data_IF_420075121153
#
_entry.id   IF_420075121153
#
_cell.length_a   1.000
_cell.length_b   1.000
_cell.length_c   1.000
_cell.angle_alpha   90.00
_cell.angle_beta   90.00
_cell.angle_gamma   90.00
#
_symmetry.space_group_name_H-M   'P 1'
#
loop_
_entity.id
_entity.type
_entity.pdbx_description
1 polymer ?
#
# COMPACT_ATOMS: atom_id res chain seq x y z
N UNK A 1 -10.09 -8.99 -5.45
CA UNK A 1 -8.97 -9.04 -4.26
C UNK A 1 -7.73 -8.43 -5.27
N UNK A 2 -6.86 -7.29 -4.40
CA UNK A 2 -6.16 -6.74 -5.25
C UNK A 2 -4.61 -7.49 -5.03
N UNK A 3 -4.15 -7.91 -5.91
CA UNK A 3 -2.52 -8.16 -5.90
C UNK A 3 -1.31 -7.18 -5.47
N UNK A 4 -1.37 -6.27 -6.54
CA UNK A 4 -0.63 -5.22 -6.26
C UNK A 4 -0.98 -3.77 -7.18
N UNK A 5 -0.60 -2.50 -6.75
CA UNK A 5 -1.07 -1.44 -7.55
C UNK A 5 0.74 -0.72 -7.84
N UNK A 6 0.18 -0.45 -9.62
CA UNK A 6 1.05 -0.12 -10.14
C UNK A 6 0.91 1.99 -10.51
N UNK A 7 1.04 3.14 -9.77
CA UNK A 7 0.89 3.85 -10.11
C UNK A 7 1.80 5.29 -9.50
N UNK A 8 1.66 6.58 -9.89
CA UNK A 8 2.44 7.49 -9.19
C UNK A 8 2.23 7.69 -7.82
N UNK A 9 3.13 7.63 -6.71
CA UNK A 9 3.30 8.41 -5.76
C UNK A 9 2.57 9.59 -5.66
N UNK A 10 1.86 10.10 -4.86
CA UNK A 10 1.11 11.91 -4.90
C UNK A 10 0.84 12.01 -3.88
N UNK A 11 1.35 11.10 -2.83
CA UNK A 11 1.19 11.42 -1.23
C UNK A 11 1.84 10.74 -0.28
N UNK A 12 2.23 11.43 0.84
CA UNK A 12 3.28 10.31 1.74
C UNK A 12 3.19 11.16 3.07
N UNK A 13 2.02 10.50 4.45
CA UNK A 13 2.09 10.90 5.50
C UNK A 13 2.68 10.10 6.48
N UNK A 14 2.54 9.94 7.85
CA UNK A 14 2.93 9.32 8.62
C UNK A 14 2.67 8.26 8.90
N UNK A 15 1.16 7.59 8.81
CA UNK A 15 0.71 6.73 8.50
C UNK A 15 0.09 5.51 6.90
N UNK A 16 0.14 6.34 6.18
CA UNK A 16 -0.23 6.29 4.88
C UNK A 16 0.54 6.65 3.57
N UNK A 17 0.39 6.16 2.00
CA UNK A 17 1.02 7.02 1.46
C UNK A 17 -0.29 6.60 0.54
N UNK A 18 -0.50 7.49 -0.67
CA UNK A 18 -1.80 7.60 -1.59
C UNK A 18 -0.96 6.99 -3.05
N UNK A 19 -1.46 6.40 -3.91
CA UNK A 19 -0.59 6.09 -5.48
C UNK A 19 -2.09 6.08 -6.46
N UNK A 20 -2.24 6.82 -7.27
CA UNK A 20 -2.52 7.08 -8.17
C UNK A 20 -2.70 6.49 -9.51
N UNK A 21 -3.99 5.79 -9.98
CA UNK A 21 -3.29 5.07 -10.92
C UNK A 21 -5.12 5.32 -12.02
N UNK A 22 -5.09 5.40 -13.19
CA UNK A 22 -6.21 5.65 -13.72
C UNK A 22 -7.62 6.71 -13.55
N UNK A 23 -7.05 8.38 -12.76
CA UNK A 23 -7.47 9.26 -12.26
C UNK A 23 -7.81 8.83 -10.67
N UNK A 24 -7.69 7.88 -10.03
CA UNK A 24 -7.74 6.98 -9.26
C UNK A 24 -6.95 7.54 -7.84
N UNK A 25 -6.95 8.42 -6.60
CA UNK A 25 -5.84 7.82 -5.80
C UNK A 25 -6.75 6.85 -4.71
N UNK A 26 -5.24 5.95 -4.49
CA UNK A 26 -5.49 4.91 -3.42
C UNK A 26 -5.04 4.93 -1.93
N UNK A 27 -5.55 4.88 -1.18
CA UNK A 27 -4.84 4.94 -0.13
C UNK A 27 -4.43 3.91 0.84
N UNK A 28 -3.07 3.70 0.88
CA UNK A 28 -2.55 3.02 0.93
C UNK A 28 -1.84 2.79 2.45
N UNK A 29 -2.23 1.88 3.57
CA UNK A 29 -1.39 1.90 5.09
C UNK A 29 -0.02 1.25 4.81
N UNK A 30 1.03 1.66 4.96
CA UNK A 30 2.51 1.32 5.02
C UNK A 30 2.74 0.98 6.36
N UNK A 31 4.12 0.26 6.71
CA UNK A 31 4.62 0.43 7.75
C UNK A 31 5.63 1.62 7.90
N UNK A 32 6.37 1.87 7.07
CA UNK A 32 7.03 3.00 6.69
C UNK A 32 7.10 3.77 5.76
N UNK A 33 5.91 4.65 5.66
CA UNK A 33 5.50 5.83 4.55
C UNK A 33 6.70 6.79 3.88
N UNK A 34 7.86 6.81 5.06
CA UNK A 34 8.80 7.84 4.83
C UNK A 34 10.10 7.00 4.16
N UNK A 35 9.74 5.37 3.83
CA UNK A 35 10.49 5.00 2.81
C UNK A 35 10.58 5.42 1.58
N UNK A 36 9.27 5.71 1.22
CA UNK A 36 8.99 6.21 -0.22
C UNK A 36 9.43 7.63 -0.72
N UNK A 37 10.12 8.67 0.44
CA UNK A 37 10.35 9.83 0.22
C UNK A 37 10.79 10.39 -1.25
N UNK A 38 11.73 9.09 -1.66
CA UNK A 38 12.71 9.33 -2.77
C UNK A 38 11.24 9.25 -3.82
N UNK A 39 10.45 8.68 -3.85
CA UNK A 39 9.71 8.56 -4.90
C UNK A 39 8.41 9.33 -5.25
N UNK A 40 8.40 10.42 -4.83
CA UNK A 40 7.20 11.54 -4.76
C UNK A 40 7.09 11.74 -6.11
N UNK A 41 5.62 11.81 -6.88
CA UNK A 41 5.64 11.93 -8.42
C UNK A 41 6.43 10.88 -8.97
N UNK A 42 6.37 9.59 -8.65
CA UNK A 42 7.62 9.19 -9.45
C UNK A 42 6.11 8.13 -9.56
N UNK A 43 6.24 6.95 -10.59
CA UNK A 43 6.00 5.35 -10.57
C UNK A 43 6.24 4.52 -9.97
N UNK A 44 5.21 3.88 -9.10
CA UNK A 44 5.71 3.02 -7.85
C UNK A 44 4.87 1.78 -8.28
N UNK A 45 5.50 0.55 -7.62
CA UNK A 45 4.47 -0.59 -7.67
C UNK A 45 4.82 -0.82 -6.06
N UNK A 46 3.44 -1.22 -5.38
CA UNK A 46 2.95 -1.83 -4.11
C UNK A 46 2.11 -2.74 -3.65
N UNK A 47 3.07 -3.59 -3.21
CA UNK A 47 2.20 -5.05 -3.08
C UNK A 47 1.28 -4.67 -1.69
N UNK A 48 -0.67 -5.37 -2.26
CA UNK A 48 -1.72 -5.25 -1.50
C UNK A 48 -1.91 -6.64 -0.84
N UNK A 49 -2.60 -6.07 0.44
CA UNK A 49 -3.49 -7.18 0.97
C UNK A 49 -4.62 -6.31 1.46
N UNK A 50 -6.36 -6.81 0.63
CA UNK A 50 -7.22 -5.84 1.37
C UNK A 50 -7.90 -6.75 2.75
N UNK A 51 -8.00 -5.77 3.51
CA UNK A 51 -9.04 -6.23 4.61
C UNK A 51 -10.41 -5.30 4.74
N UNK A 52 -11.24 -7.08 4.81
CA UNK A 52 -12.79 -6.21 5.04
C UNK A 52 -12.81 -6.40 5.92
N UNK A 53 -13.01 -4.72 7.12
CA UNK A 53 -13.83 -5.52 8.63
C UNK A 53 -15.57 -4.67 8.04
N UNK A 54 -16.53 -5.38 9.10
CA UNK A 54 -17.66 -4.47 8.74
C UNK A 54 -17.95 -3.15 8.42
N UNK A 55 -17.43 -2.31 9.05
CA UNK A 55 -17.60 -0.63 9.03
C UNK A 55 -16.40 0.02 7.75
N UNK A 56 -15.17 -0.88 7.44
CA UNK A 56 -14.13 -0.36 6.88
C UNK A 56 -13.42 -1.21 6.04
N UNK A 57 -12.74 -1.05 4.43
CA UNK A 57 -12.36 -1.89 3.73
C UNK A 57 -10.54 -0.51 3.55
N UNK A 58 -9.47 -1.79 3.96
CA UNK A 58 -8.31 -1.33 4.24
C UNK A 58 -7.69 -1.84 3.46
N UNK A 59 -6.86 -1.73 2.60
CA UNK A 59 -5.71 -1.60 1.98
C UNK A 59 -4.43 -1.23 2.34
N UNK A 60 -3.43 -2.84 2.86
CA UNK A 60 -2.35 -2.25 3.06
C UNK A 60 -1.05 -2.75 2.29
N UNK A 61 -0.08 -2.14 2.37
CA UNK A 61 1.09 -1.63 1.30
C UNK A 61 2.49 -2.49 1.96
N UNK A 62 2.80 -3.16 0.75
CA UNK A 62 4.01 -3.82 1.04
C UNK A 62 5.02 -3.46 -0.45
N UNK A 63 6.43 -2.76 -0.04
CA UNK A 63 7.22 -2.73 -0.77
C UNK A 63 7.61 -4.10 -1.79
N UNK A 64 7.89 -5.14 -0.86
CA UNK A 64 8.11 -6.38 -1.48
C UNK A 64 7.33 -7.30 -1.28
N UNK A 65 6.75 -8.62 -2.29
CA UNK A 65 6.62 -9.80 -1.80
C UNK A 65 6.80 -10.93 -0.31
N UNK A 66 8.00 -9.96 -0.12
CA UNK A 66 8.65 -11.05 1.23
C UNK A 66 7.91 -10.19 1.94
N UNK A 67 7.84 -9.12 2.63
CA UNK A 67 7.25 -7.87 3.50
C UNK A 67 5.44 -8.82 3.58
N UNK A 68 4.94 -8.77 2.19
CA UNK A 68 3.04 -9.17 2.09
C UNK A 68 3.19 -10.50 2.89
N UNK A 69 4.49 -11.44 2.28
CA UNK A 69 4.13 -12.78 3.00
C UNK A 69 4.30 -12.72 4.77
N UNK A 70 5.21 -12.08 4.88
CA UNK A 70 5.57 -11.79 6.61
C UNK A 70 4.48 -11.61 6.97
N UNK A 71 3.78 -10.65 6.52
CA UNK A 71 2.25 -9.83 7.55
C UNK A 71 1.28 -10.86 7.49
N UNK A 72 1.48 -11.80 6.21
CA UNK A 72 -0.04 -12.64 6.30
C UNK A 72 0.48 -13.82 7.50
N UNK A 73 1.75 -14.23 7.25
CA UNK A 73 2.24 -14.94 8.11
C UNK A 73 1.59 -14.45 9.76
N UNK A 74 1.88 -13.70 9.86
CA UNK A 74 1.73 -13.09 11.39
C UNK A 74 0.18 -12.77 11.79
N UNK A 75 -1.07 -12.72 10.73
CA UNK A 75 -1.97 -12.71 11.07
C UNK A 75 -2.65 -13.99 10.67
N UNK A 76 -2.45 -14.87 9.94
CA UNK A 76 -2.96 -15.37 9.87
C UNK A 76 -2.99 -16.84 11.31
N UNK A 77 -1.99 -17.05 11.89
CA UNK A 77 -2.32 -17.87 13.48
C UNK A 77 -3.62 -17.69 14.08
#
# INVERSE_FOLDING_TARGET
MYEYIKGILTKITAKYIVVETAGLGYLLHVANPYAYSGKMNQEVQVYLHQVVREDAHLLYGFATEEEKKLFLNLISV
#
